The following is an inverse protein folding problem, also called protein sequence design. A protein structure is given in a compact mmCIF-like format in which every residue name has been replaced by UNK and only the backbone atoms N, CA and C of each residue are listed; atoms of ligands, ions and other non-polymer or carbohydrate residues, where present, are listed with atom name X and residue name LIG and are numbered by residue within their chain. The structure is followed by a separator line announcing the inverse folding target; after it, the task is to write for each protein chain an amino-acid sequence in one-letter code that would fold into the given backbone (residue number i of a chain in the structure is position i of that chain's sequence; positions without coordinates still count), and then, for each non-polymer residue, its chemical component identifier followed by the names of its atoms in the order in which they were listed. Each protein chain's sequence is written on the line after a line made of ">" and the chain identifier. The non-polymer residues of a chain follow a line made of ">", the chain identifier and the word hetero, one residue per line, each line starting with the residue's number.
data_IF_388778537085
#
_entry.id   IF_388778537085
#
_cell.length_a   1.000
_cell.length_b   1.000
_cell.length_c   1.000
_cell.angle_alpha   90.00
_cell.angle_beta   90.00
_cell.angle_gamma   90.00
#
_symmetry.space_group_name_H-M   'P 1'
#
loop_
_entity.id
_entity.type
_entity.pdbx_description
1 polymer ?
#
# COMPACT_ATOMS: atom_id res chain seq x y z
N UNK A 1 -21.37 -9.31 28.75
CA UNK A 1 -20.23 -10.52 28.27
C UNK A 1 -19.62 -10.06 27.47
N UNK A 2 -18.33 -9.86 27.14
CA UNK A 2 -17.49 -9.64 26.18
C UNK A 2 -17.46 -10.52 24.70
N UNK A 3 -18.16 -9.83 23.72
CA UNK A 3 -17.87 -10.69 22.04
C UNK A 3 -16.67 -10.56 20.85
N UNK A 4 -15.70 -11.15 20.54
CA UNK A 4 -14.61 -10.90 19.73
C UNK A 4 -15.38 -10.66 18.56
N UNK A 5 -16.03 -9.63 18.21
CA UNK A 5 -16.84 -8.67 16.32
C UNK A 5 -15.88 -9.37 15.58
N UNK A 6 -14.80 -9.21 15.48
CA UNK A 6 -13.42 -9.34 14.21
C UNK A 6 -12.63 -9.64 14.84
N UNK A 7 -11.50 -10.27 13.91
CA UNK A 7 -10.42 -10.44 13.84
C UNK A 7 -9.40 -10.75 12.46
N UNK A 8 -8.33 -9.68 13.27
CA UNK A 8 -7.39 -10.40 12.18
C UNK A 8 -6.25 -10.04 12.58
N UNK A 9 -4.97 -10.41 11.69
CA UNK A 9 -3.69 -10.31 12.38
C UNK A 9 -2.70 -10.31 11.34
N UNK A 10 -1.41 -9.90 11.62
CA UNK A 10 -0.21 -10.00 10.10
C UNK A 10 0.65 -9.43 10.21
N UNK A 11 1.47 -9.42 9.08
CA UNK A 11 3.08 -8.07 9.17
C UNK A 11 2.55 -7.31 8.27
N UNK A 12 3.04 -5.76 8.94
CA UNK A 12 3.18 -4.67 8.36
C UNK A 12 4.96 -4.45 8.19
N UNK A 13 5.13 -3.60 7.19
CA UNK A 13 6.33 -2.73 7.02
C UNK A 13 7.40 -3.98 6.43
N UNK A 14 6.93 -4.62 5.59
CA UNK A 14 7.95 -5.38 5.04
C UNK A 14 8.29 -4.76 3.85
N UNK A 15 9.53 -4.58 3.48
CA UNK A 15 9.98 -4.10 2.57
C UNK A 15 10.93 -4.89 1.52
N UNK A 16 10.52 -4.55 0.47
CA UNK A 16 11.51 -5.45 -0.85
C UNK A 16 11.89 -4.35 -1.97
N UNK A 17 12.85 -4.82 -2.50
CA UNK A 17 13.21 -4.34 -3.59
C UNK A 17 13.90 -5.23 -4.35
N UNK A 18 12.86 -5.27 -5.51
CA UNK A 18 12.90 -6.36 -6.91
C UNK A 18 13.72 -5.32 -7.92
N UNK A 19 14.85 -6.00 -8.68
CA UNK A 19 15.27 -5.59 -9.70
C UNK A 19 15.05 -6.74 -10.70
N UNK A 20 14.20 -6.16 -12.09
CA UNK A 20 14.18 -6.69 -12.98
C UNK A 20 14.91 -6.19 -14.22
N UNK A 21 16.16 -7.01 -14.88
CA UNK A 21 17.42 -7.09 -15.33
C UNK A 21 16.98 -7.40 -17.23
N UNK A 22 16.75 -6.12 -18.26
CA UNK A 22 16.60 -6.07 -19.84
C UNK A 22 17.91 -6.17 -20.36
N UNK A 23 18.10 -6.04 -21.56
CA UNK A 23 19.42 -6.10 -22.38
C UNK A 23 20.24 -5.01 -21.99
N UNK A 24 19.34 -3.78 -22.43
CA UNK A 24 19.47 -2.45 -22.71
C UNK A 24 19.39 -1.59 -21.04
N UNK A 25 18.53 -1.85 -19.92
CA UNK A 25 18.33 -1.46 -19.24
C UNK A 25 17.73 -2.37 -17.53
N UNK A 26 18.24 -1.60 -16.28
CA UNK A 26 17.35 -2.40 -15.11
C UNK A 26 16.16 -1.76 -14.88
N UNK A 27 14.96 -2.53 -14.50
CA UNK A 27 13.69 -1.75 -13.74
C UNK A 27 13.74 -2.22 -12.38
N UNK A 28 13.75 -1.34 -11.70
CA UNK A 28 13.65 -1.06 -9.81
C UNK A 28 12.17 -0.70 -9.27
N UNK A 29 11.74 -1.94 -8.64
CA UNK A 29 10.48 -1.62 -7.85
C UNK A 29 10.62 -1.78 -6.27
N UNK A 30 10.51 -0.44 -5.75
CA UNK A 30 10.88 -0.84 -4.24
C UNK A 30 9.52 -0.71 -3.81
N UNK A 31 8.91 -1.81 -2.60
CA UNK A 31 7.89 -1.76 -2.28
C UNK A 31 7.98 -1.66 -0.70
N UNK A 32 7.04 -1.06 0.24
CA UNK A 32 6.40 -1.75 1.66
C UNK A 32 5.18 -2.57 1.12
N UNK A 33 5.22 -3.59 1.84
CA UNK A 33 4.20 -4.47 2.29
C UNK A 33 3.52 -4.91 3.30
N UNK A 34 2.35 -4.75 3.48
CA UNK A 34 1.64 -5.26 4.92
C UNK A 34 0.46 -6.66 3.89
N UNK A 35 0.66 -7.78 4.90
CA UNK A 35 -0.66 -8.72 5.03
C UNK A 35 -1.57 -8.85 6.17
N UNK A 36 -2.64 -9.06 6.07
CA UNK A 36 -3.51 -9.32 6.89
C UNK A 36 -4.19 -10.17 6.94
N UNK A 37 -4.39 -11.39 7.50
CA UNK A 37 -5.46 -12.81 7.71
C UNK A 37 -6.79 -12.71 8.29
N UNK A 38 -7.81 -12.61 7.51
CA UNK A 38 -9.00 -13.14 8.87
C UNK A 38 -9.48 -14.55 8.42
N UNK A 39 -10.16 -14.78 9.02
CA UNK A 39 -10.26 -16.56 8.98
C UNK A 39 -10.92 -16.61 10.83
N UNK A 40 -10.52 -18.14 11.32
CA UNK A 40 -11.15 -18.89 12.12
C UNK A 40 -9.58 -18.81 12.95
N UNK A 41 -9.39 -17.63 14.09
CA UNK A 41 -8.49 -17.46 15.11
C UNK A 41 -9.02 -17.09 16.35
N UNK A 42 -10.25 -17.48 16.65
CA UNK A 42 -10.76 -17.31 17.81
C UNK A 42 -10.25 -18.00 18.82
N UNK A 43 -9.72 -19.00 18.55
CA UNK A 43 -8.93 -19.91 19.60
C UNK A 43 -8.14 -19.18 20.34
N UNK A 44 -6.96 -18.76 19.55
CA UNK A 44 -5.99 -18.28 20.00
C UNK A 44 -6.17 -16.77 20.71
N UNK A 45 -7.49 -16.04 20.94
CA UNK A 45 -7.64 -15.05 21.61
C UNK A 45 -8.40 -15.71 22.91
N UNK A 46 -9.39 -17.00 22.95
CA UNK A 46 -10.25 -17.43 24.33
C UNK A 46 -9.31 -18.30 24.78
N UNK A 47 -8.55 -19.06 23.94
CA UNK A 47 -7.97 -20.37 25.08
C UNK A 47 -6.26 -20.06 24.73
N UNK A 48 -5.70 -19.40 24.25
CA UNK A 48 -4.59 -19.35 23.90
C UNK A 48 -4.11 -20.14 22.85
N UNK A 49 -4.98 -20.83 22.22
CA UNK A 49 -4.36 -22.22 21.25
C UNK A 49 -3.80 -21.98 19.88
N UNK A 50 -2.64 -21.53 19.49
CA UNK A 50 -2.13 -20.97 17.92
C UNK A 50 -2.06 -22.27 16.96
N UNK A 51 -2.93 -23.20 17.07
CA UNK A 51 -2.67 -24.48 16.26
C UNK A 51 -3.11 -23.81 14.92
N UNK A 52 -4.05 -22.70 14.79
CA UNK A 52 -4.49 -22.07 13.40
C UNK A 52 -4.18 -20.75 13.10
N UNK A 53 -3.17 -20.53 13.78
CA UNK A 53 -2.07 -19.38 13.45
C UNK A 53 -0.89 -19.24 12.40
N UNK A 54 -0.72 -18.51 11.21
CA UNK A 54 0.29 -18.93 10.61
C UNK A 54 1.09 -17.86 10.82
N UNK A 55 2.54 -18.19 11.57
CA UNK A 55 3.31 -16.62 12.62
C UNK A 55 4.06 -15.93 11.27
N UNK A 56 3.62 -14.94 11.85
CA UNK A 56 3.71 -13.18 10.94
C UNK A 56 5.41 -13.34 10.42
N UNK A 57 6.54 -13.99 11.41
CA UNK A 57 7.61 -14.11 10.15
C UNK A 57 7.61 -14.88 9.40
N UNK A 58 6.68 -16.19 9.28
CA UNK A 58 6.07 -17.00 7.60
C UNK A 58 5.71 -16.25 6.79
N UNK A 59 4.85 -15.06 6.90
CA UNK A 59 3.97 -14.15 6.38
C UNK A 59 5.28 -13.06 5.80
N UNK A 60 5.63 -12.81 6.21
CA UNK A 60 7.11 -11.87 6.18
C UNK A 60 7.75 -12.81 4.70
N UNK A 61 7.95 -14.26 5.26
CA UNK A 61 9.04 -15.25 4.44
C UNK A 61 8.03 -15.49 2.79
N UNK A 62 6.93 -15.51 3.30
CA UNK A 62 6.25 -15.53 1.73
C UNK A 62 6.29 -14.61 1.42
N UNK A 63 6.25 -13.30 1.70
CA UNK A 63 5.87 -11.84 0.68
C UNK A 63 7.44 -12.12 0.09
N UNK A 64 8.48 -12.05 0.31
CA UNK A 64 9.79 -12.76 -0.32
C UNK A 64 9.94 -13.62 -1.19
N UNK A 65 8.95 -14.66 -1.07
CA UNK A 65 9.64 -15.82 -1.71
C UNK A 65 8.37 -15.62 -2.86
N UNK A 66 7.32 -15.14 -2.88
CA UNK A 66 6.30 -14.62 -3.85
C UNK A 66 7.31 -13.80 -4.72
N UNK A 67 7.51 -13.01 -4.12
CA UNK A 67 7.74 -12.10 -4.75
C UNK A 67 9.44 -12.55 -5.79
N UNK A 68 9.82 -12.93 -5.61
CA UNK A 68 11.42 -13.94 -6.41
C UNK A 68 10.53 -14.76 -7.37
N UNK A 69 9.58 -15.06 -7.34
CA UNK A 69 8.98 -16.01 -8.42
C UNK A 69 8.31 -15.38 -9.30
N UNK A 70 7.25 -13.75 -8.61
CA UNK A 70 5.82 -13.54 -9.41
C UNK A 70 7.05 -13.03 -10.76
N UNK A 71 5.89 -13.08 -11.48
CA UNK A 71 5.92 -11.98 -12.75
C UNK A 71 4.99 -10.90 -13.24
N UNK A 72 4.53 -10.26 -11.89
CA UNK A 72 3.28 -9.30 -11.92
C UNK A 72 4.25 -7.99 -12.19
N UNK A 73 3.79 -7.58 -13.41
CA UNK A 73 4.45 -6.21 -13.53
C UNK A 73 3.79 -4.91 -12.86
N UNK A 74 2.98 -5.40 -11.76
CA UNK A 74 2.24 -4.42 -10.94
C UNK A 74 2.41 -4.67 -9.39
N UNK A 75 1.71 -3.31 -8.90
CA UNK A 75 1.74 -3.46 -7.33
C UNK A 75 0.42 -4.52 -7.23
N UNK A 76 -1.18 -4.42 -8.19
CA UNK A 76 -1.91 -5.07 -7.98
C UNK A 76 -2.13 -6.73 -7.92
N UNK A 77 -1.26 -6.92 -9.10
CA UNK A 77 -1.00 -8.75 -9.76
C UNK A 77 -0.31 -8.93 -8.56
N UNK A 78 0.83 -7.85 -7.97
CA UNK A 78 1.71 -9.05 -7.33
C UNK A 78 0.96 -9.16 -5.75
N UNK A 79 0.03 -8.09 -5.37
CA UNK A 79 -0.94 -8.14 -3.69
C UNK A 79 -1.85 -9.69 -4.34
N UNK A 80 -2.42 -9.84 -5.77
CA UNK A 80 -3.38 -10.75 -5.85
C UNK A 80 -2.63 -11.92 -5.92
N UNK A 81 -1.13 -12.23 -6.45
CA UNK A 81 -0.67 -13.80 -6.83
C UNK A 81 -0.35 -13.95 -4.76
N UNK A 82 -0.29 -12.60 -4.11
CA UNK A 82 0.39 -12.92 -2.74
C UNK A 82 -0.80 -13.75 -1.61
N UNK A 83 -1.91 -13.04 -1.94
CA UNK A 83 -2.90 -13.49 -1.78
C UNK A 83 -3.49 -14.70 -1.98
N UNK A 84 -3.83 -15.07 -2.77
CA UNK A 84 -3.64 -16.62 -3.63
C UNK A 84 -3.14 -17.46 -3.17
N UNK A 85 -1.72 -17.41 -2.80
CA UNK A 85 -0.57 -18.20 -2.54
C UNK A 85 -0.63 -18.33 -0.82
N UNK A 86 -1.58 -17.36 -0.20
CA UNK A 86 -1.59 -17.54 1.42
C UNK A 86 -3.13 -18.27 1.47
N UNK A 87 -4.26 -17.94 0.43
CA UNK A 87 -5.47 -18.14 1.05
C UNK A 87 -5.54 -20.16 0.47
N UNK A 88 -4.78 -20.14 -0.96
CA UNK A 88 -4.40 -22.11 -1.12
C UNK A 88 -3.87 -22.90 -0.18
N UNK A 89 -3.16 -21.87 0.81
CA UNK A 89 -2.17 -22.82 2.08
C UNK A 89 -2.40 -22.45 3.54
N UNK A 90 -3.75 -22.05 3.67
CA UNK A 90 -4.34 -21.60 5.09
C UNK A 90 -5.59 -21.66 4.85
N UNK A 91 -6.64 -23.11 4.80
CA UNK A 91 -7.68 -23.36 4.95
C UNK A 91 -8.56 -22.73 5.56
N UNK A 92 -7.76 -22.26 6.71
CA UNK A 92 -8.84 -21.36 8.09
C UNK A 92 -9.02 -20.19 7.62
N UNK A 93 -7.93 -19.59 6.90
CA UNK A 93 -8.20 -18.23 6.74
C UNK A 93 -9.75 -17.86 5.79
N UNK A 94 -10.22 -16.95 6.00
CA UNK A 94 -11.48 -16.60 5.11
C UNK A 94 -11.09 -15.24 4.36
N UNK A 95 -10.28 -14.26 4.55
CA UNK A 95 -10.10 -13.13 3.90
C UNK A 95 -8.41 -13.06 4.03
N UNK A 96 -7.87 -12.24 3.01
CA UNK A 96 -6.77 -12.03 2.90
C UNK A 96 -6.71 -10.65 2.09
N UNK A 97 -6.45 -9.50 3.06
CA UNK A 97 -5.92 -8.67 2.91
C UNK A 97 -4.51 -7.92 2.80
N UNK A 98 -3.77 -7.18 1.37
CA UNK A 98 -2.77 -6.78 1.30
C UNK A 98 -2.78 -5.52 0.69
N UNK A 99 -1.56 -4.88 1.39
CA UNK A 99 -1.64 -3.69 1.46
C UNK A 99 -0.36 -2.87 0.57
N UNK A 100 -0.15 -2.51 -0.52
CA UNK A 100 1.23 -2.27 -0.93
C UNK A 100 1.73 -0.79 -1.16
N UNK A 101 2.76 -0.20 -0.51
CA UNK A 101 2.83 1.51 -1.36
C UNK A 101 4.37 1.61 -1.82
N UNK A 102 4.28 2.05 -2.91
CA UNK A 102 5.48 2.03 -3.79
C UNK A 102 6.56 3.26 -3.52
N UNK A 103 7.70 3.00 -3.51
CA UNK A 103 8.78 4.21 -3.29
C UNK A 103 9.64 4.44 -4.75
N UNK A 104 9.37 5.70 -4.58
CA UNK A 104 10.07 6.60 -6.27
C UNK A 104 11.41 6.46 -6.70
N UNK A 105 11.56 5.21 -7.58
CA UNK A 105 13.37 5.46 -8.20
C UNK A 105 12.86 6.11 -9.70
N UNK A 106 13.93 7.14 -9.67
CA UNK A 106 13.88 7.27 -11.27
C UNK A 106 15.37 7.06 -11.81
N UNK A 107 15.54 6.71 -13.15
CA UNK A 107 16.61 6.76 -13.98
C UNK A 107 17.51 8.12 -13.77
N UNK A 108 18.61 7.98 -13.05
CA UNK A 108 19.32 9.28 -13.72
C UNK A 108 19.74 9.73 -14.78
N UNK A 109 19.80 10.85 -15.45
CA UNK A 109 20.24 11.53 -16.48
C UNK A 109 21.33 11.71 -16.37
N UNK A 110 22.21 11.69 -17.35
CA UNK A 110 23.60 12.14 -18.07
C UNK A 110 23.28 12.62 -18.93
N UNK A 111 24.28 13.68 -19.76
CA UNK A 111 24.45 14.30 -20.54
C UNK A 111 23.39 14.06 -22.01
N UNK A 112 21.71 14.15 -20.97
CA UNK A 112 20.78 14.39 -21.75
C UNK A 112 19.68 12.80 -21.49
N UNK A 113 20.98 12.16 -21.85
CA UNK A 113 20.09 10.55 -21.62
C UNK A 113 19.79 10.10 -20.47
N UNK A 114 18.85 8.80 -20.26
CA UNK A 114 18.79 8.06 -19.18
C UNK A 114 19.91 7.15 -18.76
N UNK A 115 20.45 7.12 -17.50
CA UNK A 115 21.17 5.74 -17.26
C UNK A 115 20.93 4.39 -17.13
N UNK A 116 21.46 3.68 -17.82
CA UNK A 116 20.69 2.57 -17.84
C UNK A 116 20.37 1.44 -16.45
N UNK A 117 21.04 1.68 -15.43
CA UNK A 117 21.26 0.63 -14.52
C UNK A 117 21.57 1.79 -12.98
N UNK A 118 21.57 2.93 -12.95
CA UNK A 118 21.92 4.03 -12.29
C UNK A 118 20.80 5.15 -11.66
N UNK A 119 19.94 4.98 -10.08
CA UNK A 119 18.87 5.57 -10.24
C UNK A 119 19.41 6.47 -8.96
N UNK A 120 18.21 7.84 -9.40
CA UNK A 120 18.02 8.29 -8.14
C UNK A 120 16.52 8.48 -7.23
N UNK A 121 16.21 8.80 -5.98
CA UNK A 121 15.60 8.69 -5.47
C UNK A 121 14.36 9.64 -5.80
N UNK A 122 12.40 9.66 -6.27
CA UNK A 122 11.80 10.31 -6.79
C UNK A 122 11.42 11.60 -5.76
N UNK A 123 10.54 11.92 -5.47
CA UNK A 123 9.71 12.41 -4.46
C UNK A 123 8.86 11.68 -3.80
N UNK A 124 8.29 12.09 -2.55
CA UNK A 124 8.18 10.92 -1.32
C UNK A 124 6.59 10.31 -1.73
N UNK A 125 5.85 11.33 -2.99
CA UNK A 125 4.78 10.34 -3.26
C UNK A 125 4.84 9.25 -3.51
N UNK A 126 3.76 8.13 -3.05
CA UNK A 126 3.32 6.98 -2.99
C UNK A 126 2.41 6.33 -3.94
N UNK A 127 2.34 5.91 -4.81
CA UNK A 127 1.38 4.58 -5.27
C UNK A 127 0.88 3.51 -4.52
N UNK A 128 -0.27 3.40 -4.47
CA UNK A 128 -0.53 2.64 -3.44
C UNK A 128 -1.62 1.91 -3.93
N UNK A 129 -1.66 0.56 -2.94
CA UNK A 129 -2.37 -0.53 -3.69
C UNK A 129 -3.14 -1.24 -2.25
N UNK A 130 -4.49 -1.31 -2.57
CA UNK A 130 -5.18 -2.04 -1.40
C UNK A 130 -5.79 -3.44 -1.86
N UNK A 131 -5.56 -4.53 -1.74
CA UNK A 131 -6.45 -5.73 -1.95
C UNK A 131 -6.76 -6.70 -1.44
N UNK A 132 -8.20 -6.93 -1.31
CA UNK A 132 -9.35 -7.86 -0.46
C UNK A 132 -9.51 -8.99 -1.28
N UNK A 133 -9.56 -10.06 -0.53
CA UNK A 133 -10.34 -11.12 -1.44
C UNK A 133 -10.65 -11.93 0.05
N UNK A 134 -12.13 -11.95 0.27
CA UNK A 134 -12.67 -13.10 0.70
C UNK A 134 -13.00 -14.78 -0.25
N UNK A 135 -13.37 -16.09 0.89
CA UNK A 135 -13.56 -16.80 0.13
C UNK A 135 -15.12 -17.63 0.38
N UNK A 136 -16.07 -17.55 -0.10
CA UNK A 136 -15.76 -17.83 -1.80
C UNK A 136 -15.84 -16.11 -2.15
N UNK A 137 -15.62 -16.05 -3.30
CA UNK A 137 -15.33 -14.62 -3.55
C UNK A 137 -14.25 -13.92 -4.63
N UNK A 138 -14.28 -12.76 -5.17
CA UNK A 138 -13.44 -12.68 -6.39
C UNK A 138 -12.65 -11.20 -5.48
N UNK A 139 -11.45 -10.44 -6.17
CA UNK A 139 -10.92 -9.46 -5.73
C UNK A 139 -11.67 -8.45 -5.80
N UNK A 140 -11.21 -7.63 -4.60
CA UNK A 140 -11.46 -5.91 -4.51
C UNK A 140 -10.34 -5.40 -4.87
N UNK A 141 -10.11 -4.70 -5.76
CA UNK A 141 -8.90 -3.46 -5.34
C UNK A 141 -9.24 -2.73 -5.53
N UNK A 142 -8.28 -1.86 -5.02
CA UNK A 142 -8.59 0.24 -4.70
C UNK A 142 -6.74 0.51 -4.83
N UNK A 143 -6.59 1.27 -5.90
CA UNK A 143 -5.13 1.83 -6.70
C UNK A 143 -5.54 3.03 -5.93
N UNK A 144 -4.46 4.02 -5.67
CA UNK A 144 -4.19 5.52 -5.24
C UNK A 144 -3.03 6.22 -5.13
N UNK A 145 -2.50 7.23 -4.88
CA UNK A 145 -1.65 7.87 -5.20
C UNK A 145 -1.60 8.38 -3.72
N UNK A 146 -0.62 8.65 -2.50
CA UNK A 146 -0.78 9.11 -1.25
C UNK A 146 0.94 10.25 -1.67
N UNK A 147 0.51 11.09 -0.64
CA UNK A 147 1.66 12.56 -0.03
C UNK A 147 1.62 13.02 -1.78
N UNK A 148 1.13 13.38 -2.55
CA UNK A 148 1.55 14.01 -3.78
C UNK A 148 1.55 15.58 -3.12
N UNK A 149 2.59 16.34 -2.72
CA UNK A 149 2.65 17.63 -2.97
C UNK A 149 2.86 18.51 -3.55
N UNK A 150 1.71 19.34 -3.41
CA UNK A 150 1.45 20.46 -4.88
C UNK A 150 0.93 21.55 -4.13
N UNK A 151 1.37 22.80 -4.38
CA UNK A 151 0.89 24.12 -4.41
C UNK A 151 1.16 24.94 -5.54
N UNK A 152 0.34 26.08 -5.29
CA UNK A 152 -0.13 27.57 -5.78
C UNK A 152 -0.08 28.48 -5.37
N UNK A 153 0.44 29.91 -5.73
CA UNK A 153 0.86 30.71 -4.96
C UNK A 153 -0.43 31.91 -5.22
N UNK A 154 -0.69 31.66 -5.91
CA UNK A 154 -2.45 32.72 -6.24
C UNK A 154 -3.16 31.45 -7.07
N UNK A 155 -4.08 32.79 -7.35
CA UNK A 155 -5.88 32.27 -8.09
C UNK A 155 -6.42 31.29 -6.91
N UNK A 156 -6.52 31.50 -5.26
CA UNK A 156 -7.45 30.26 -4.96
C UNK A 156 -7.86 31.43 -3.60
N UNK A 157 -9.47 31.33 -3.63
CA UNK A 157 -10.51 32.16 -2.36
C UNK A 157 -10.51 31.38 -1.06
N UNK A 158 -11.21 32.07 -0.35
CA UNK A 158 -11.97 31.29 0.20
C UNK A 158 -13.07 32.66 1.48
N UNK A 159 -13.83 32.97 0.59
CA UNK A 159 -15.05 33.74 0.65
C UNK A 159 -16.56 32.81 0.54
N UNK A 160 -17.59 34.40 1.23
CA UNK A 160 -18.66 33.09 1.27
C UNK A 160 -19.27 31.90 2.27
N UNK A 161 -18.52 31.91 2.88
CA UNK A 161 -18.84 30.84 4.10
C UNK A 161 -19.80 31.29 5.32
N UNK A 162 -20.30 30.65 6.08
CA UNK A 162 -20.72 30.45 6.83
C UNK A 162 -20.22 31.23 8.40
N UNK A 163 -21.24 32.01 8.59
CA UNK A 163 -20.23 33.27 10.06
C UNK A 163 -21.17 33.07 10.82
N UNK A 164 -20.70 32.79 12.15
CA UNK A 164 -21.14 32.70 13.59
C UNK A 164 -20.32 33.46 14.74
N UNK A 165 -21.04 33.09 15.99
CA UNK A 165 -20.43 33.96 16.85
C UNK A 165 -19.05 33.58 17.73
N UNK A 166 -18.10 32.70 16.81
CA UNK A 166 -17.05 31.85 16.97
C UNK A 166 -16.36 32.33 15.65
N UNK A 167 -16.92 32.73 14.32
CA UNK A 167 -16.36 32.94 13.06
C UNK A 167 -14.81 34.37 13.16
N UNK A 168 -13.58 33.73 13.72
CA UNK A 168 -13.05 35.06 13.68
C UNK A 168 -11.96 34.88 11.90
N UNK A 169 -12.27 34.35 11.13
CA UNK A 169 -11.55 34.13 10.02
C UNK A 169 -11.99 35.38 8.80
N UNK A 170 -11.14 36.23 8.46
CA UNK A 170 -11.13 37.06 7.35
C UNK A 170 -11.53 36.54 5.86
N UNK A 171 -12.57 37.01 5.09
CA UNK A 171 -12.62 36.32 3.78
C UNK A 171 -11.25 36.54 3.21
N UNK A 172 -10.92 35.80 2.06
CA UNK A 172 -10.04 36.63 1.22
C UNK A 172 -10.45 35.88 -0.35
N UNK A 173 -10.14 36.83 -1.30
CA UNK A 173 -10.17 36.25 -2.50
C UNK A 173 -9.42 35.74 -3.01
N UNK A 174 -7.78 35.99 -2.55
CA UNK A 174 -6.47 35.22 -3.01
C UNK A 174 -5.79 35.02 -2.19
N UNK A 175 -5.10 34.01 -1.80
CA UNK A 175 -4.36 32.94 -0.92
C UNK A 175 -3.09 31.76 -1.53
N UNK A 176 -2.31 31.73 -1.01
CA UNK A 176 -1.41 30.52 -1.28
C UNK A 176 -2.50 29.37 -1.10
N UNK A 177 -2.42 28.17 -1.90
CA UNK A 177 -2.86 26.94 -1.29
C UNK A 177 -2.00 26.10 -1.29
N UNK A 178 -1.43 24.59 -0.99
CA UNK A 178 -0.77 24.11 -0.96
C UNK A 178 -1.55 22.60 -0.29
N UNK A 179 -1.18 21.60 -0.58
CA UNK A 179 -1.45 20.01 0.32
C UNK A 179 -0.68 19.11 -0.46
N UNK A 180 -0.95 17.94 0.29
CA UNK A 180 -0.43 16.41 0.36
C UNK A 180 -1.72 16.06 -0.42
N UNK A 181 -1.83 15.84 -1.39
CA UNK A 181 -3.13 15.28 -2.36
C UNK A 181 -2.76 13.56 -1.65
N UNK A 182 -4.09 12.83 -1.54
CA UNK A 182 -4.33 11.51 -1.30
C UNK A 182 -5.85 11.12 -2.25
N UNK A 183 -5.50 10.32 -3.14
CA UNK A 183 -6.45 10.50 -3.83
C UNK A 183 -6.50 8.41 -4.08
N UNK A 184 -7.97 7.39 -3.89
CA UNK A 184 -8.26 5.93 -4.06
C UNK A 184 -9.47 5.72 -4.84
#
# INVERSE_FOLDING_TARGET
>A
MVKLAQNRYGKSRVRLLKVTRHEEHHHVDEWTVEVLLQGDFVSAHVEGDNSKILPTDTMKNTVYYVAHRSNATSMEHFAEELIDFLLSRNPQVLAAEVTVHSALWKHMKVDGSLHPTAFIRGSDEQQTTHVVRHQPGGFHVTSGLSNLVIMKTANSGFEDYIVDELTTLTPTSDRSCATASTAT
#
